data_IF_252779253861
#
_entry.id   IF_252779253861
#
_cell.length_a   1.000
_cell.length_b   1.000
_cell.length_c   1.000
_cell.angle_alpha   90.00
_cell.angle_beta   90.00
_cell.angle_gamma   90.00
#
_symmetry.space_group_name_H-M   'P 1'
#
loop_
_entity.id
_entity.type
_entity.pdbx_description
1 polymer ?
#
# COMPACT_ATOMS: atom_id res chain seq x y z
N UNK A 1 7.78 15.27 -19.80
CA UNK A 1 7.79 15.30 -18.47
C UNK A 1 9.44 14.41 -18.03
N UNK A 2 10.08 14.83 -17.20
CA UNK A 2 11.67 14.80 -16.85
C UNK A 2 11.35 12.81 -16.41
N UNK A 3 12.27 12.20 -17.12
CA UNK A 3 12.01 10.73 -17.17
C UNK A 3 13.29 10.41 -15.66
N UNK A 4 13.94 11.02 -15.70
CA UNK A 4 14.59 11.31 -14.20
C UNK A 4 14.01 11.48 -12.98
N UNK A 5 12.84 12.64 -12.78
CA UNK A 5 12.25 12.53 -12.15
C UNK A 5 10.70 11.70 -11.79
N UNK A 6 10.57 11.00 -12.65
CA UNK A 6 9.39 10.06 -12.62
C UNK A 6 10.05 8.95 -12.20
N UNK A 7 11.05 8.44 -12.28
CA UNK A 7 11.71 7.19 -11.73
C UNK A 7 12.57 7.24 -10.59
N UNK A 8 12.51 8.22 -10.12
CA UNK A 8 13.37 8.93 -8.62
C UNK A 8 11.39 8.76 -7.59
N UNK A 9 10.73 9.83 -8.06
CA UNK A 9 9.16 9.77 -7.50
C UNK A 9 9.01 8.53 -7.59
N UNK A 10 8.81 7.21 -8.72
CA UNK A 10 8.34 5.88 -8.50
C UNK A 10 8.60 5.22 -7.23
N UNK A 11 9.94 5.45 -7.20
CA UNK A 11 11.22 5.00 -6.25
C UNK A 11 10.55 5.21 -4.70
N UNK A 12 10.34 6.49 -4.92
CA UNK A 12 9.91 7.06 -3.48
C UNK A 12 8.87 7.19 -3.12
N UNK A 13 7.72 6.66 -3.85
CA UNK A 13 6.23 6.68 -3.54
C UNK A 13 6.50 4.26 -3.17
N UNK A 14 6.73 3.79 -4.58
CA UNK A 14 6.69 2.51 -4.66
C UNK A 14 7.20 2.15 -3.00
N UNK A 15 8.75 2.21 -3.53
CA UNK A 15 9.92 1.58 -2.75
C UNK A 15 9.27 1.45 -1.16
N UNK A 16 9.01 2.34 0.00
CA UNK A 16 8.72 2.23 1.06
C UNK A 16 7.43 1.70 1.13
N UNK A 17 6.36 1.50 0.14
CA UNK A 17 5.16 0.75 0.57
C UNK A 17 5.34 -0.70 0.40
N UNK A 18 6.27 -1.27 -0.75
CA UNK A 18 6.64 -2.51 -0.74
C UNK A 18 7.57 -3.05 0.19
N UNK A 19 7.92 -2.38 1.16
CA UNK A 19 8.96 -2.20 2.29
C UNK A 19 7.71 -2.59 3.62
N UNK A 20 7.04 -2.00 3.36
CA UNK A 20 6.09 -1.94 4.21
C UNK A 20 5.54 -3.09 4.69
N UNK A 21 4.81 -3.52 3.47
CA UNK A 21 4.19 -4.66 2.91
C UNK A 21 4.86 -6.02 3.04
N UNK A 22 6.51 -6.27 2.96
CA UNK A 22 7.16 -7.17 3.50
C UNK A 22 7.71 -7.13 4.91
N UNK A 23 7.28 -6.17 5.88
CA UNK A 23 7.58 -6.15 7.33
C UNK A 23 6.80 -6.27 7.84
N UNK A 24 5.13 -6.47 7.11
CA UNK A 24 4.19 -7.18 7.49
C UNK A 24 3.97 -8.33 7.62
N UNK A 25 4.55 -9.10 6.73
CA UNK A 25 4.48 -10.67 6.85
C UNK A 25 6.04 -10.58 7.94
N UNK A 26 6.76 -10.33 7.19
CA UNK A 26 7.97 -10.36 8.73
C UNK A 26 7.65 -10.41 10.27
N UNK A 27 7.04 -9.38 10.48
CA UNK A 27 6.76 -9.24 11.91
C UNK A 27 5.98 -10.17 12.21
N UNK A 28 4.52 -10.23 11.43
CA UNK A 28 3.69 -11.71 11.77
C UNK A 28 4.54 -13.15 12.07
N UNK A 29 5.09 -13.15 10.74
CA UNK A 29 5.51 -14.20 10.68
C UNK A 29 6.79 -14.45 11.96
N UNK A 30 7.47 -13.81 12.54
CA UNK A 30 8.29 -13.96 13.65
C UNK A 30 7.22 -13.61 14.86
N UNK A 31 6.41 -13.72 15.12
CA UNK A 31 5.98 -13.11 16.31
C UNK A 31 4.78 -14.61 16.27
N UNK A 32 4.89 -15.79 14.96
CA UNK A 32 4.03 -16.51 15.13
C UNK A 32 5.22 -17.61 15.19
N UNK A 33 6.37 -17.42 15.15
CA UNK A 33 7.37 -18.80 15.39
C UNK A 33 7.83 -19.26 13.84
N UNK A 34 7.76 -18.50 12.95
CA UNK A 34 8.00 -18.74 11.76
C UNK A 34 9.32 -17.97 11.44
N UNK A 35 10.58 -19.08 10.90
CA UNK A 35 11.38 -18.90 10.48
C UNK A 35 11.42 -18.01 9.22
N UNK A 36 12.39 -16.61 9.17
CA UNK A 36 12.78 -16.34 8.07
C UNK A 36 13.89 -16.38 8.07
N UNK A 37 14.56 -16.55 6.93
CA UNK A 37 15.70 -16.94 6.14
C UNK A 37 16.05 -15.40 5.80
N UNK A 38 15.80 -14.70 4.96
CA UNK A 38 16.33 -13.51 4.53
C UNK A 38 15.79 -12.11 4.76
N UNK A 39 15.96 -11.05 5.04
CA UNK A 39 14.93 -9.73 4.56
C UNK A 39 15.68 -8.93 4.02
N UNK A 40 14.90 -8.18 2.52
CA UNK A 40 15.79 -7.58 1.36
C UNK A 40 15.30 -6.51 2.02
N UNK A 41 16.24 -5.68 1.26
CA UNK A 41 15.89 -4.03 0.99
C UNK A 41 16.12 -3.95 -0.48
N UNK A 42 15.12 -4.07 -1.36
CA UNK A 42 15.31 -4.04 -2.74
C UNK A 42 14.85 -5.71 -2.98
N UNK A 43 14.79 -5.93 -4.36
CA UNK A 43 14.49 -7.06 -5.27
C UNK A 43 16.01 -7.33 -5.68
N UNK A 44 16.56 -8.72 -5.69
CA UNK A 44 17.54 -9.38 -6.25
C UNK A 44 17.88 -9.02 -7.85
N UNK A 45 19.59 -8.93 -7.83
CA UNK A 45 20.32 -9.71 -6.85
C UNK A 45 20.96 -9.14 -5.81
N UNK A 46 21.71 -10.01 -4.97
CA UNK A 46 21.78 -9.70 -3.91
C UNK A 46 23.13 -8.29 -4.02
N UNK A 47 23.23 -7.21 -3.92
CA UNK A 47 24.42 -6.38 -3.83
C UNK A 47 25.59 -6.43 -2.35
N UNK A 48 24.80 -6.85 -1.29
CA UNK A 48 25.79 -6.96 -0.32
C UNK A 48 24.93 -7.30 1.36
N UNK A 49 25.43 -8.03 1.99
CA UNK A 49 24.90 -8.71 2.70
C UNK A 49 25.38 -7.34 4.44
N UNK A 50 24.05 -7.08 4.98
CA UNK A 50 24.78 -6.07 5.68
C UNK A 50 24.39 -6.42 7.36
N UNK A 51 23.83 -7.84 7.62
CA UNK A 51 24.39 -8.11 8.71
C UNK A 51 23.53 -10.02 8.98
N UNK A 52 23.51 -10.64 9.71
CA UNK A 52 22.74 -11.26 10.32
C UNK A 52 22.47 -11.51 11.84
N UNK A 53 21.23 -12.01 12.20
CA UNK A 53 20.69 -12.01 13.50
C UNK A 53 21.14 -13.14 13.86
N UNK A 54 20.59 -12.86 15.46
CA UNK A 54 20.53 -14.37 16.44
C UNK A 54 19.71 -15.35 15.74
N UNK A 55 21.15 -16.68 15.40
CA UNK A 55 20.45 -17.82 15.02
C UNK A 55 20.22 -18.66 16.65
N UNK A 56 19.39 -20.00 16.11
CA UNK A 56 19.70 -21.11 17.49
C UNK A 56 20.22 -22.43 16.68
N UNK A 57 20.82 -22.80 17.57
CA UNK A 57 21.07 -24.33 17.07
C UNK A 57 20.70 -25.44 18.30
N UNK A 58 20.34 -26.64 17.90
CA UNK A 58 20.14 -27.63 18.99
C UNK A 58 21.07 -28.77 18.93
N UNK A 59 22.08 -28.82 19.81
CA UNK A 59 22.89 -30.36 19.98
C UNK A 59 22.73 -31.22 20.54
N UNK A 60 21.97 -32.07 20.10
CA UNK A 60 21.45 -33.37 21.13
C UNK A 60 20.16 -32.66 21.99
N UNK A 61 20.57 -32.45 22.94
CA UNK A 61 19.25 -31.78 23.88
C UNK A 61 19.59 -30.94 24.48
N UNK A 62 20.37 -30.21 23.83
CA UNK A 62 21.17 -28.55 24.57
C UNK A 62 20.78 -27.40 23.50
N UNK A 63 20.02 -26.17 23.64
CA UNK A 63 19.83 -25.34 22.84
C UNK A 63 20.86 -24.06 23.24
N UNK A 64 21.52 -24.12 21.79
CA UNK A 64 22.89 -22.87 21.87
C UNK A 64 22.33 -21.77 21.09
N UNK A 65 22.79 -20.47 21.20
CA UNK A 65 22.34 -19.90 20.95
C UNK A 65 23.42 -19.07 20.04
N UNK A 66 23.13 -19.15 18.80
CA UNK A 66 24.03 -18.46 17.58
C UNK A 66 24.56 -16.79 17.74
N UNK A 67 25.51 -16.22 17.84
CA UNK A 67 25.92 -15.09 17.83
C UNK A 67 25.27 -14.23 16.68
N UNK A 68 24.84 -12.98 16.82
CA UNK A 68 24.67 -12.05 15.29
C UNK A 68 26.21 -12.19 14.50
N UNK A 69 26.51 -12.39 13.20
CA UNK A 69 26.95 -12.42 12.44
C UNK A 69 27.73 -13.27 12.34
N UNK A 70 27.44 -14.32 13.20
CA UNK A 70 28.98 -15.30 13.31
C UNK A 70 28.62 -16.28 12.01
N UNK A 71 30.22 -16.58 11.41
CA UNK A 71 30.07 -17.46 10.53
C UNK A 71 30.17 -18.71 11.04
N UNK A 72 28.97 -19.43 10.69
CA UNK A 72 28.92 -21.10 10.49
C UNK A 72 29.18 -21.71 9.16
N UNK A 73 30.29 -23.03 9.25
CA UNK A 73 30.70 -23.17 8.77
C UNK A 73 29.53 -24.08 7.68
N UNK A 74 29.47 -23.84 6.53
CA UNK A 74 28.34 -24.64 5.17
C UNK A 74 28.32 -26.45 5.63
N UNK A 75 29.20 -26.87 6.21
CA UNK A 75 28.76 -28.19 6.58
C UNK A 75 27.99 -28.61 7.90
N UNK A 76 28.08 -27.63 9.05
CA UNK A 76 26.84 -27.46 9.63
C UNK A 76 25.66 -27.75 9.46
N UNK A 77 24.99 -28.68 9.28
CA UNK A 77 23.12 -28.83 8.90
C UNK A 77 23.02 -30.01 10.07
N UNK A 78 20.96 -30.15 10.09
CA UNK A 78 20.41 -30.89 10.65
C UNK A 78 21.45 -32.29 10.28
N UNK A 79 21.44 -32.91 11.41
CA UNK A 79 22.27 -34.59 10.95
C UNK A 79 23.98 -34.22 11.10
N UNK A 80 24.17 -33.49 10.98
CA UNK A 80 25.29 -33.19 11.09
C UNK A 80 26.36 -33.09 12.56
N UNK A 81 27.76 -34.30 12.82
CA UNK A 81 28.05 -34.31 14.27
C UNK A 81 28.91 -32.70 14.49
N UNK A 82 28.47 -32.34 15.50
CA UNK A 82 29.41 -31.04 15.84
C UNK A 82 30.41 -31.13 17.36
N UNK A 83 31.12 -30.51 17.19
CA UNK A 83 32.21 -30.05 18.69
C UNK A 83 31.95 -28.40 18.85
N UNK A 84 31.20 -28.29 19.90
CA UNK A 84 30.46 -26.62 19.81
C UNK A 84 31.60 -26.39 21.32
N UNK A 85 32.00 -25.06 21.07
CA UNK A 85 32.65 -24.40 22.59
C UNK A 85 31.18 -23.31 23.04
N UNK A 86 30.97 -23.42 23.74
CA UNK A 86 30.19 -22.45 24.42
C UNK A 86 30.49 -21.62 25.61
N UNK A 87 29.83 -20.56 25.85
CA UNK A 87 29.79 -19.88 27.02
C UNK A 87 28.54 -19.48 27.63
N UNK A 88 28.24 -19.08 29.10
CA UNK A 88 27.13 -19.06 29.48
C UNK A 88 26.93 -17.53 29.47
N UNK A 89 25.94 -17.09 28.99
CA UNK A 89 25.61 -15.73 29.46
C UNK A 89 24.99 -14.84 30.50
N UNK A 90 25.20 -14.02 31.07
CA UNK A 90 24.71 -13.30 32.44
C UNK A 90 23.05 -14.01 32.55
N UNK A 91 22.51 -14.94 32.18
CA UNK A 91 21.65 -15.38 32.01
C UNK A 91 20.89 -17.16 32.18
N UNK A 92 22.32 -17.57 32.06
CA UNK A 92 22.25 -19.07 31.96
C UNK A 92 22.52 -19.54 30.44
N UNK A 93 21.77 -18.34 29.29
CA UNK A 93 22.02 -19.31 28.52
C UNK A 93 23.53 -19.57 27.43
N UNK A 94 23.28 -20.97 26.69
CA UNK A 94 24.93 -21.15 25.85
C UNK A 94 24.56 -20.39 24.78
N UNK A 95 25.91 -19.58 24.95
CA UNK A 95 26.39 -18.97 23.64
C UNK A 95 27.30 -19.62 22.76
N UNK A 96 27.29 -19.68 21.24
CA UNK A 96 28.33 -20.13 20.67
C UNK A 96 29.25 -19.53 20.79
N UNK A 97 30.67 -20.21 21.40
CA UNK A 97 31.73 -19.22 20.67
C UNK A 97 33.02 -20.01 19.32
N UNK A 98 32.73 -21.18 19.28
CA UNK A 98 33.38 -21.86 18.23
C UNK A 98 32.58 -23.35 17.93
N UNK A 99 32.07 -23.82 16.25
CA UNK A 99 31.71 -25.24 16.18
C UNK A 99 32.50 -25.78 14.94
N UNK A 100 33.11 -27.00 15.12
CA UNK A 100 33.68 -28.12 14.10
C UNK A 100 33.02 -29.03 13.76
N UNK A 101 32.95 -29.56 12.44
CA UNK A 101 32.56 -30.26 12.14
C UNK A 101 33.10 -31.79 12.57
N UNK A 102 32.13 -32.57 12.97
CA UNK A 102 33.42 -34.09 12.90
C UNK A 102 33.01 -34.85 11.90
N UNK A 103 34.19 -35.02 11.11
CA UNK A 103 33.99 -36.40 10.09
C UNK A 103 33.64 -37.56 10.45
N UNK A 104 32.72 -38.55 9.89
CA UNK A 104 32.63 -39.77 10.27
C UNK A 104 33.66 -40.62 10.42
N UNK A 105 34.11 -41.27 11.36
CA UNK A 105 35.17 -42.25 11.76
C UNK A 105 36.15 -41.87 12.69
N UNK A 106 36.16 -40.39 13.54
CA UNK A 106 36.36 -40.42 14.46
C UNK A 106 35.72 -40.32 15.75
N UNK A 107 36.27 -41.70 16.04
CA UNK A 107 35.78 -42.31 17.54
C UNK A 107 35.58 -41.24 18.63
N UNK A 108 34.44 -41.18 19.46
CA UNK A 108 34.01 -40.05 20.54
C UNK A 108 34.82 -40.57 21.55
N UNK A 109 35.96 -41.40 21.65
CA UNK A 109 36.35 -41.59 23.14
C UNK A 109 37.90 -41.63 23.16
N UNK A 110 38.95 -40.69 21.92
CA UNK A 110 40.37 -40.09 22.38
C UNK A 110 40.51 -39.06 22.01
N UNK A 111 40.08 -37.97 22.33
CA UNK A 111 40.35 -36.74 22.59
C UNK A 111 40.31 -36.24 24.32
N UNK A 112 41.33 -36.31 25.09
CA UNK A 112 40.78 -35.88 26.26
C UNK A 112 40.40 -34.38 26.10
N UNK A 113 39.76 -34.00 27.19
CA UNK A 113 39.06 -32.70 27.29
C UNK A 113 40.01 -31.75 27.72
N UNK A 114 40.91 -31.03 26.73
CA UNK A 114 41.04 -29.81 27.00
C UNK A 114 40.09 -28.51 27.20
N UNK A 115 39.67 -28.30 27.93
CA UNK A 115 38.55 -27.46 28.20
C UNK A 115 39.62 -26.42 28.45
N UNK A 116 38.96 -25.60 27.20
CA UNK A 116 39.93 -24.13 27.01
C UNK A 116 39.51 -23.19 28.57
N UNK A 117 40.17 -22.02 28.60
CA UNK A 117 39.84 -21.49 30.18
C UNK A 117 38.89 -20.68 30.43
N UNK A 118 37.85 -20.66 29.18
CA UNK A 118 36.80 -19.81 29.25
C UNK A 118 35.17 -20.46 28.33
N UNK A 119 35.03 -22.07 28.17
CA UNK A 119 33.94 -22.63 27.82
C UNK A 119 33.65 -23.73 28.23
N UNK A 120 31.99 -24.07 28.15
CA UNK A 120 31.87 -25.89 28.00
C UNK A 120 32.15 -26.15 26.57
N UNK A 121 32.58 -26.89 26.48
CA UNK A 121 32.21 -28.12 24.87
C UNK A 121 31.05 -29.23 24.95
N UNK A 122 30.42 -28.95 23.99
CA UNK A 122 29.48 -29.90 23.68
C UNK A 122 29.27 -30.70 22.55
N UNK A 123 29.75 -32.18 22.43
CA UNK A 123 29.27 -32.96 21.09
C UNK A 123 28.26 -33.36 20.84
N UNK A 124 27.35 -33.42 20.00
CA UNK A 124 26.70 -34.25 19.59
C UNK A 124 26.15 -33.92 18.40
N UNK A 125 24.73 -34.62 17.88
CA UNK A 125 24.36 -34.11 16.62
C UNK A 125 23.38 -33.20 16.28
N UNK A 126 23.25 -32.05 15.33
CA UNK A 126 22.56 -31.30 15.28
C UNK A 126 20.88 -31.37 15.15
N UNK A 127 20.23 -31.24 15.88
CA UNK A 127 19.02 -31.62 15.35
C UNK A 127 18.21 -30.74 14.96
N UNK A 128 18.35 -29.81 15.15
CA UNK A 128 17.79 -28.08 14.92
C UNK A 128 18.95 -27.19 14.59
N UNK A 129 18.77 -26.55 13.60
CA UNK A 129 19.38 -25.09 13.20
C UNK A 129 18.33 -24.60 12.37
N UNK A 130 18.81 -22.91 12.97
CA UNK A 130 18.40 -21.81 12.86
C UNK A 130 19.59 -20.70 12.46
N UNK A 131 20.01 -20.26 11.84
CA UNK A 131 21.30 -19.67 11.12
C UNK A 131 20.51 -18.23 11.67
N UNK A 132 19.67 -17.82 11.91
CA UNK A 132 19.22 -16.64 12.14
C UNK A 132 18.97 -15.61 10.78
N UNK A 133 18.12 -14.80 10.35
CA UNK A 133 17.39 -13.51 9.48
C UNK A 133 18.69 -13.29 8.95
N UNK A 134 18.82 -13.40 7.30
CA UNK A 134 20.00 -12.48 6.86
C UNK A 134 19.54 -11.51 6.38
N UNK A 135 19.84 -9.80 7.03
CA UNK A 135 19.63 -8.46 6.39
C UNK A 135 20.23 -8.35 5.08
N UNK A 136 19.77 -8.30 4.09
CA UNK A 136 20.85 -7.95 2.78
C UNK A 136 20.07 -6.40 1.80
N UNK A 137 21.21 -5.89 1.32
CA UNK A 137 20.49 -5.19 0.28
C UNK A 137 20.74 -5.61 -1.29
N UNK A 138 20.03 -4.74 -2.34
CA UNK A 138 19.87 -5.69 -3.20
C UNK A 138 19.94 -4.60 -4.40
N UNK A 139 19.90 -4.84 -5.78
CA UNK A 139 20.88 -4.14 -6.40
C UNK A 139 19.63 -3.38 -7.36
N UNK A 140 18.04 -3.83 -6.83
CA UNK A 140 16.44 -3.16 -7.91
C UNK A 140 16.11 -2.52 -6.29
N UNK A 141 16.25 -1.09 -6.60
CA UNK A 141 15.81 -0.37 -5.23
C UNK A 141 14.36 0.04 -5.07
N UNK A 142 13.49 -1.33 -5.72
CA UNK A 142 12.38 -1.71 -5.43
C UNK A 142 11.54 -1.98 -4.37
N UNK A 143 11.86 -1.39 -3.38
CA UNK A 143 10.41 -2.14 -1.94
C UNK A 143 11.71 -2.98 -1.49
N UNK A 144 11.06 -4.26 -0.56
CA UNK A 144 11.60 -5.34 -0.30
C UNK A 144 11.81 -6.65 -0.80
N UNK A 145 11.40 -7.77 -0.10
CA UNK A 145 11.20 -9.09 -0.19
C UNK A 145 11.73 -9.84 1.43
N UNK A 146 11.01 -10.72 1.79
CA UNK A 146 10.70 -11.96 2.45
C UNK A 146 10.62 -12.98 2.17
N UNK A 147 11.88 -13.92 2.46
CA UNK A 147 11.97 -15.48 2.46
C UNK A 147 11.83 -15.70 3.34
N UNK A 148 10.35 -16.53 3.65
CA UNK A 148 9.88 -17.52 4.84
C UNK A 148 10.43 -18.75 4.62
N UNK A 149 11.37 -19.55 5.40
CA UNK A 149 11.63 -20.50 5.43
C UNK A 149 10.26 -21.92 5.26
N UNK A 150 10.79 -22.55 4.41
CA UNK A 150 9.67 -23.64 3.77
C UNK A 150 8.40 -23.05 3.22
N UNK A 151 8.46 -21.94 2.66
CA UNK A 151 7.29 -21.24 2.00
C UNK A 151 6.59 -22.32 1.07
N UNK A 152 7.45 -23.06 0.39
CA UNK A 152 6.02 -23.91 -0.62
C UNK A 152 6.29 -25.73 0.04
N UNK A 153 7.19 -26.13 0.88
CA UNK A 153 7.55 -27.54 1.80
C UNK A 153 6.83 -27.63 3.02
N UNK A 154 5.79 -28.33 3.26
CA UNK A 154 5.33 -28.37 4.08
C UNK A 154 6.03 -29.26 5.73
N UNK A 155 6.92 -30.05 4.71
CA UNK A 155 7.87 -31.15 5.40
C UNK A 155 9.06 -30.59 6.30
N UNK A 156 9.42 -28.98 6.29
CA UNK A 156 10.25 -28.38 6.77
C UNK A 156 9.66 -27.71 7.75
N UNK A 157 10.36 -27.95 9.26
CA UNK A 157 10.02 -27.86 10.62
C UNK A 157 10.58 -26.28 10.70
N UNK A 158 9.46 -25.80 10.93
CA UNK A 158 9.54 -24.41 11.27
C UNK A 158 9.25 -23.28 10.15
N UNK A 159 8.80 -23.97 9.43
CA UNK A 159 8.64 -23.65 8.03
C UNK A 159 7.19 -22.65 7.95
N UNK A 160 6.72 -21.88 7.24
CA UNK A 160 4.93 -21.21 6.39
C UNK A 160 4.52 -22.51 6.26
N UNK A 161 4.94 -23.28 5.03
CA UNK A 161 3.92 -24.06 4.97
C UNK A 161 3.36 -25.38 5.61
N UNK A 162 3.97 -25.59 6.70
CA UNK A 162 3.95 -26.30 8.08
C UNK A 162 3.41 -25.61 8.59
N UNK A 163 3.45 -24.70 8.96
CA UNK A 163 2.87 -23.85 10.30
C UNK A 163 1.08 -23.72 10.06
N UNK A 164 0.18 -23.99 11.66
CA UNK A 164 -1.24 -24.25 11.48
C UNK A 164 -1.94 -23.03 10.42
N UNK A 165 -2.85 -23.01 9.59
CA UNK A 165 -3.87 -22.78 9.05
C UNK A 165 -3.84 -21.46 8.91
N UNK A 166 -4.29 -20.97 10.75
CA UNK A 166 -4.28 -19.80 11.19
C UNK A 166 -3.11 -18.92 11.47
N UNK A 167 -1.79 -19.37 11.50
CA UNK A 167 -0.65 -18.33 11.07
C UNK A 167 -0.70 -18.15 9.90
N UNK A 168 -0.91 -19.19 8.75
CA UNK A 168 -0.52 -19.24 7.35
C UNK A 168 -1.46 -18.12 7.12
N UNK A 169 -2.91 -18.09 7.36
CA UNK A 169 -3.66 -16.86 6.70
C UNK A 169 -3.07 -15.40 7.72
N UNK A 170 -2.33 -15.29 8.68
CA UNK A 170 -2.26 -14.31 9.50
C UNK A 170 -1.01 -13.98 8.65
N UNK A 171 -0.09 -14.39 8.27
CA UNK A 171 1.02 -14.15 8.02
C UNK A 171 0.61 -13.53 6.19
N UNK A 172 -0.38 -14.11 5.79
CA UNK A 172 -0.53 -13.65 4.33
C UNK A 172 -1.38 -12.75 4.31
N UNK A 173 -2.43 -12.13 5.24
CA UNK A 173 -3.44 -11.27 5.44
C UNK A 173 -2.12 -9.92 6.01
N UNK A 174 -1.48 -9.93 6.88
CA UNK A 174 -0.46 -8.89 7.41
C UNK A 174 0.44 -8.07 6.55
N UNK A 175 0.94 -8.58 4.72
CA UNK A 175 1.40 -7.61 4.02
C UNK A 175 0.51 -6.58 3.87
N UNK A 176 -0.82 -6.79 3.20
CA UNK A 176 -2.10 -6.42 2.81
C UNK A 176 -2.25 -5.49 4.02
N UNK A 177 -2.80 -6.04 5.02
CA UNK A 177 -2.80 -5.06 6.44
C UNK A 177 -1.58 -3.89 7.10
N UNK A 178 -0.42 -4.37 6.34
CA UNK A 178 0.69 -3.50 6.88
C UNK A 178 0.37 -1.72 5.84
N UNK A 179 0.06 -2.27 4.47
CA UNK A 179 -0.27 -1.12 3.54
C UNK A 179 -1.10 -0.70 4.15
N UNK A 180 -2.88 -1.20 4.26
CA UNK A 180 -4.07 -0.31 4.70
C UNK A 180 -3.22 0.67 6.22
N UNK A 181 -2.61 0.41 7.35
CA UNK A 181 -2.27 0.65 8.40
C UNK A 181 -1.72 1.98 7.98
N UNK A 182 -0.78 1.66 6.73
CA UNK A 182 0.22 2.79 6.82
C UNK A 182 -0.16 3.87 5.83
N UNK A 183 -1.27 3.43 4.67
CA UNK A 183 -2.36 4.50 4.17
C UNK A 183 -3.13 5.44 5.70
N UNK A 184 -4.05 4.81 6.53
CA UNK A 184 -4.19 5.05 7.59
C UNK A 184 -3.56 6.17 8.28
N UNK A 185 -2.24 6.15 8.52
CA UNK A 185 -1.22 6.65 9.40
C UNK A 185 -0.84 8.13 8.33
N UNK A 186 -0.47 7.81 7.05
CA UNK A 186 -0.19 8.50 5.92
C UNK A 186 -1.07 10.23 6.14
N UNK A 187 -2.45 9.71 6.05
CA UNK A 187 -3.76 9.91 5.61
C UNK A 187 -3.92 10.93 7.09
N UNK A 188 -3.64 10.41 8.32
CA UNK A 188 -3.96 10.53 9.29
C UNK A 188 -2.84 11.89 9.62
N UNK A 189 -1.49 11.69 9.09
CA UNK A 189 -0.33 12.81 9.49
C UNK A 189 -0.64 14.36 8.48
N UNK A 190 -1.43 13.62 7.25
CA UNK A 190 -1.84 14.82 6.33
C UNK A 190 -2.77 15.44 6.95
N UNK A 191 -3.75 14.83 7.64
CA UNK A 191 -5.34 15.80 8.62
C UNK A 191 -4.30 16.82 9.93
N UNK A 192 -3.24 15.93 10.06
CA UNK A 192 -2.36 17.04 11.31
C UNK A 192 -1.88 17.78 11.18
N UNK A 193 -1.09 17.60 9.91
CA UNK A 193 -0.02 18.63 9.13
C UNK A 193 -0.59 19.89 8.67
N UNK A 194 -1.41 19.72 7.98
CA UNK A 194 -2.61 20.71 6.73
C UNK A 194 -3.42 19.95 5.78
N UNK A 195 -4.01 20.09 5.59
CA UNK A 195 -5.27 19.79 4.47
C UNK A 195 -5.47 20.80 3.40
N UNK A 196 -5.47 21.33 2.26
CA UNK A 196 -5.92 22.29 1.21
C UNK A 196 -7.44 22.23 1.34
N UNK A 197 -7.98 23.47 2.19
CA UNK A 197 -9.39 23.23 2.04
C UNK A 197 -9.20 24.77 1.44
N UNK A 198 -11.04 24.51 0.39
CA UNK A 198 -11.29 25.57 -0.12
C UNK A 198 -11.88 26.55 1.14
N UNK A 199 -11.24 27.32 1.37
CA UNK A 199 -11.59 28.92 1.94
C UNK A 199 -12.96 29.50 1.36
N UNK A 200 -12.68 29.92 0.36
CA UNK A 200 -13.23 30.85 -0.53
C UNK A 200 -13.82 29.89 -2.07
N UNK A 201 -14.57 29.51 -2.59
CA UNK A 201 -14.85 29.13 -4.00
C UNK A 201 -15.68 30.50 -4.29
N UNK A 202 -15.57 30.24 -5.98
CA UNK A 202 -16.92 31.45 -7.00
C UNK A 202 -17.52 30.35 -7.37
N UNK A 203 -18.78 30.74 -7.11
CA UNK A 203 -19.93 29.64 -8.26
C UNK A 203 -19.62 30.31 -9.80
N UNK A 204 -19.56 29.65 -10.86
CA UNK A 204 -19.36 29.83 -11.62
C UNK A 204 -20.19 29.44 -12.66
N UNK A 205 -20.92 29.97 -13.76
CA UNK A 205 -22.16 29.03 -14.75
C UNK A 205 -21.12 28.07 -15.63
N UNK A 206 -21.21 27.11 -15.49
CA UNK A 206 -20.28 25.93 -16.74
C UNK A 206 -21.50 25.95 -17.76
N UNK A 207 -22.70 26.19 -17.80
CA UNK A 207 -23.26 26.01 -19.00
C UNK A 207 -24.63 26.30 -18.51
N UNK A 208 -25.64 26.79 -20.11
CA UNK A 208 -26.72 27.56 -20.11
C UNK A 208 -27.37 26.82 -21.05
N UNK A 209 -28.45 26.01 -20.88
CA UNK A 209 -29.45 25.38 -21.04
C UNK A 209 -29.85 25.87 -22.39
N UNK A 210 -30.16 25.67 -23.64
CA UNK A 210 -31.23 26.41 -24.77
C UNK A 210 -32.67 26.58 -23.83
N UNK A 211 -33.44 27.78 -24.27
CA UNK A 211 -34.67 27.70 -23.96
C UNK A 211 -34.56 27.90 -22.29
N UNK A 212 -34.26 28.43 -21.94
CA UNK A 212 -34.27 28.13 -20.30
C UNK A 212 -34.43 29.30 -19.81
N UNK A 213 -34.67 29.89 -18.39
CA UNK A 213 -35.23 31.00 -17.87
C UNK A 213 -33.56 31.98 -17.72
N UNK A 214 -32.19 30.83 -17.31
CA UNK A 214 -31.12 31.93 -17.39
C UNK A 214 -30.73 31.83 -18.91
N UNK A 215 -30.96 30.98 -19.84
CA UNK A 215 -30.66 32.08 -21.45
C UNK A 215 -31.90 33.46 -21.89
N UNK A 216 -32.71 32.98 -21.30
CA UNK A 216 -33.88 34.32 -21.14
C UNK A 216 -33.48 35.13 -20.75
N UNK A 217 -32.71 35.48 -19.74
CA UNK A 217 -32.40 35.98 -18.79
C UNK A 217 -30.56 36.82 -19.41
N UNK A 218 -29.95 35.95 -20.58
CA UNK A 218 -29.07 36.51 -20.85
C UNK A 218 -27.63 36.39 -20.41
N UNK A 219 -27.80 35.08 -18.93
CA UNK A 219 -27.03 34.33 -18.29
C UNK A 219 -25.96 34.06 -19.65
N UNK A 220 -24.31 34.23 -19.13
CA UNK A 220 -23.35 33.16 -19.77
C UNK A 220 -22.61 32.46 -19.09
N UNK A 221 -22.26 31.41 -20.41
CA UNK A 221 -20.94 30.86 -19.82
C UNK A 221 -19.70 31.48 -18.99
N UNK A 222 -18.88 31.33 -18.19
CA UNK A 222 -18.11 31.57 -17.14
C UNK A 222 -18.55 33.01 -16.41
N UNK A 223 -19.82 33.29 -16.23
CA UNK A 223 -20.24 34.24 -15.43
C UNK A 223 -20.19 33.94 -13.98
N UNK A 224 -19.74 34.45 -13.19
CA UNK A 224 -19.62 34.52 -11.45
C UNK A 224 -21.34 34.29 -10.70
N UNK A 225 -22.02 33.59 -10.15
CA UNK A 225 -23.02 34.51 -9.56
C UNK A 225 -22.09 34.79 -8.03
N UNK A 226 -22.81 35.71 -7.64
CA UNK A 226 -21.86 36.94 -6.55
C UNK A 226 -22.94 36.77 -5.50
N UNK A 227 -24.15 36.96 -5.69
CA UNK A 227 -25.25 36.90 -5.11
C UNK A 227 -26.73 36.59 -5.24
N UNK A 228 -27.36 36.21 -4.77
CA UNK A 228 -28.68 35.52 -4.45
C UNK A 228 -29.68 35.90 -4.03
N UNK A 229 -30.41 37.20 -4.41
CA UNK A 229 -31.69 38.04 -3.75
C UNK A 229 -31.44 38.99 -2.71
N UNK A 230 -29.90 39.18 -2.30
CA UNK A 230 -29.36 40.00 -1.57
C UNK A 230 -28.35 39.05 -1.01
N UNK A 231 -27.98 38.15 -0.99
CA UNK A 231 -27.45 36.92 0.42
C UNK A 231 -26.07 36.60 -0.87
N UNK A 232 -24.73 36.94 -0.03
CA UNK A 232 -23.95 36.60 -0.64
C UNK A 232 -23.62 34.52 -0.76
N UNK A 233 -23.24 34.37 -1.90
CA UNK A 233 -23.61 32.81 -2.50
C UNK A 233 -21.83 32.52 -2.43
N UNK A 234 -21.32 31.80 -1.50
CA UNK A 234 -19.76 31.75 -1.41
C UNK A 234 -19.79 30.12 -1.31
N UNK A 235 -20.95 29.20 -1.67
CA UNK A 235 -21.29 27.73 -2.19
C UNK A 235 -22.02 27.33 -3.07
N UNK A 236 -21.72 26.23 -4.42
CA UNK A 236 -23.15 26.06 -5.13
C UNK A 236 -24.26 25.58 -4.34
N UNK A 237 -23.91 25.09 -3.53
CA UNK A 237 -25.27 24.40 -2.35
C UNK A 237 -26.02 25.73 -1.87
N UNK A 238 -25.50 27.02 -1.28
CA UNK A 238 -25.94 28.11 -1.28
C UNK A 238 -27.01 28.37 -2.59
N UNK A 239 -26.57 28.42 -3.34
CA UNK A 239 -27.35 28.36 -4.75
C UNK A 239 -28.14 27.89 -5.50
N UNK A 240 -28.03 26.65 -5.18
CA UNK A 240 -29.10 25.82 -5.58
C UNK A 240 -30.09 25.39 -3.88
N UNK A 241 -29.76 25.95 -2.90
CA UNK A 241 -30.67 25.89 -1.85
C UNK A 241 -31.70 27.24 -2.34
N UNK A 242 -31.11 28.58 -2.29
CA UNK A 242 -32.24 29.48 -2.57
C UNK A 242 -32.93 29.26 -3.80
N UNK A 243 -32.41 28.83 -5.11
CA UNK A 243 -32.94 28.62 -6.28
C UNK A 243 -34.39 27.70 -5.96
N UNK A 244 -33.88 26.64 -4.83
CA UNK A 244 -35.01 25.87 -5.03
C UNK A 244 -35.86 25.97 -4.00
N UNK A 245 -35.61 27.15 -2.91
CA UNK A 245 -36.86 27.62 -2.37
C UNK A 245 -37.74 28.59 -3.03
N UNK A 246 -37.27 29.72 -4.16
CA UNK A 246 -38.17 30.22 -4.69
C UNK A 246 -38.28 30.05 -6.23
N UNK A 247 -38.74 29.00 -6.70
CA UNK A 247 -39.40 28.60 -7.50
C UNK A 247 -40.26 28.91 -8.02
N UNK A 248 -40.80 29.37 -8.92
CA UNK A 248 -42.20 30.47 -9.78
C UNK A 248 -42.16 31.52 -8.77
N UNK A 249 -40.93 32.12 -8.27
CA UNK A 249 -40.83 33.24 -8.01
C UNK A 249 -39.82 34.04 -9.05
N UNK A 250 -39.97 35.18 -9.00
CA UNK A 250 -39.00 36.06 -9.89
C UNK A 250 -37.59 36.34 -8.52
N UNK A 251 -36.40 35.83 -8.80
CA UNK A 251 -35.52 36.15 -7.73
C UNK A 251 -34.36 36.80 -8.93
N UNK A 252 -33.36 37.50 -8.15
CA UNK A 252 -32.48 38.63 -8.81
C UNK A 252 -30.83 37.80 -8.14
N UNK A 253 -30.11 37.72 -9.48
CA UNK A 253 -28.86 37.42 -9.67
C UNK A 253 -28.24 38.39 -9.40
N UNK A 254 -26.67 38.85 -8.52
CA UNK A 254 -25.82 39.39 -9.16
C UNK A 254 -24.77 38.72 -9.57
N UNK A 255 -24.26 39.03 -10.83
CA UNK A 255 -23.52 38.51 -11.65
C UNK A 255 -22.35 39.40 -11.59
N UNK A 256 -20.94 38.16 -11.89
CA UNK A 256 -19.81 39.06 -12.53
C UNK A 256 -19.10 38.50 -13.86
N UNK A 257 -19.69 39.62 -14.19
CA UNK A 257 -19.03 38.94 -15.81
C UNK A 257 -17.47 40.12 -16.27
N UNK A 258 -16.29 39.32 -16.36
CA UNK A 258 -15.41 40.04 -16.48
C UNK A 258 -15.10 40.93 -15.37
N UNK A 259 -14.58 42.39 -15.14
CA UNK A 259 -15.34 43.46 -14.34
C UNK A 259 -16.67 43.92 -14.22
N UNK A 260 -17.11 43.74 -14.45
CA UNK A 260 -18.25 44.03 -14.84
C UNK A 260 -19.23 43.69 -13.72
N UNK A 261 -19.83 43.80 -12.84
CA UNK A 261 -21.10 42.99 -11.86
C UNK A 261 -22.53 43.78 -12.00
N UNK A 262 -23.63 43.07 -12.34
CA UNK A 262 -25.15 43.46 -13.08
C UNK A 262 -25.80 42.72 -12.23
N UNK A 263 -27.11 43.07 -12.47
CA UNK A 263 -28.31 42.27 -11.70
C UNK A 263 -28.57 41.54 -12.83
N UNK A 264 -29.28 40.29 -12.37
CA UNK A 264 -30.38 39.95 -13.51
C UNK A 264 -31.16 39.03 -12.91
N UNK A 265 -32.49 39.45 -13.09
CA UNK A 265 -33.61 38.61 -12.65
C UNK A 265 -33.92 37.68 -13.71
N UNK A 266 -34.33 36.44 -13.20
CA UNK A 266 -35.12 35.38 -14.00
C UNK A 266 -36.32 34.69 -12.77
N UNK A 267 -36.98 33.65 -13.57
CA UNK A 267 -37.96 32.70 -12.33
C UNK A 267 -37.54 31.42 -12.74
N UNK A 268 -37.10 30.66 -11.48
CA UNK A 268 -36.46 29.20 -11.71
C UNK A 268 -38.15 28.36 -11.92
N UNK A 269 -38.00 27.54 -12.28
CA UNK A 269 -39.01 26.83 -12.53
C UNK A 269 -39.06 25.39 -12.00
N UNK A 270 -40.46 25.32 -11.81
CA UNK A 270 -41.12 23.96 -10.81
C UNK A 270 -40.83 22.50 -11.31
N UNK A 271 -41.04 22.93 -12.62
CA UNK A 271 -41.16 21.34 -12.89
C UNK A 271 -40.12 21.74 -14.71
N UNK A 272 -38.60 21.72 -14.32
CA UNK A 272 -37.34 21.57 -15.76
C UNK A 272 -37.73 20.46 -16.31
N UNK A 273 -37.44 20.34 -17.71
CA UNK A 273 -37.08 19.55 -18.14
C UNK A 273 -36.26 18.53 -17.67
N UNK A 274 -36.27 17.00 -18.24
CA UNK A 274 -35.14 16.06 -17.93
C UNK A 274 -33.64 16.65 -18.34
N UNK A 275 -33.03 15.91 -17.20
CA UNK A 275 -31.35 16.90 -17.37
C UNK A 275 -31.43 18.29 -17.09
N UNK A 276 -32.58 18.85 -16.51
CA UNK A 276 -32.19 20.27 -16.70
C UNK A 276 -32.43 20.66 -14.89
N UNK A 277 -31.64 21.88 -14.51
CA UNK A 277 -32.76 22.47 -13.19
C UNK A 277 -33.33 23.65 -13.50
N UNK A 278 -34.00 23.82 -12.06
CA UNK A 278 -34.86 25.11 -12.19
C UNK A 278 -34.73 26.09 -13.09
N UNK A 279 -33.39 26.88 -12.53
CA UNK A 279 -32.72 27.71 -13.77
C UNK A 279 -32.07 27.44 -15.12
N UNK A 280 -32.16 26.20 -15.64
CA UNK A 280 -31.15 25.61 -16.61
C UNK A 280 -29.83 26.09 -16.87
N UNK A 281 -28.96 26.14 -15.51
CA UNK A 281 -27.73 26.56 -15.72
C UNK A 281 -26.99 25.08 -15.09
N UNK A 282 -26.06 24.38 -15.25
CA UNK A 282 -24.78 23.83 -15.05
C UNK A 282 -23.68 24.78 -14.12
N UNK A 283 -23.58 24.52 -12.95
CA UNK A 283 -22.66 25.50 -12.24
C UNK A 283 -21.45 24.78 -11.91
N UNK A 284 -20.30 25.19 -11.35
CA UNK A 284 -18.77 25.11 -11.09
C UNK A 284 -18.45 25.43 -9.62
N UNK A 285 -17.83 24.57 -9.20
CA UNK A 285 -17.02 25.82 -7.97
C UNK A 285 -15.59 26.09 -8.31
N UNK A 286 -15.06 26.91 -8.39
CA UNK A 286 -13.31 27.62 -8.42
C UNK A 286 -12.88 28.34 -7.24
N UNK A 287 -11.95 27.05 -6.71
CA UNK A 287 -11.71 28.14 -5.72
C UNK A 287 -10.87 29.20 -6.02
N UNK A 288 -11.31 30.25 -4.92
CA UNK A 288 -10.02 31.29 -5.14
C UNK A 288 -9.71 31.50 -4.12
N UNK A 289 -9.48 31.37 -2.92
CA UNK A 289 -8.62 30.82 -1.46
C UNK A 289 -8.66 29.78 -1.11
N UNK A 290 -7.70 29.18 -1.17
CA UNK A 290 -7.20 27.63 -0.35
C UNK A 290 -5.96 28.11 0.66
N UNK A 291 -7.10 27.41 1.99
CA UNK A 291 -5.87 27.32 3.13
C UNK A 291 -5.56 26.37 3.91
N UNK A 292 -4.48 26.00 4.23
CA UNK A 292 -4.44 24.76 5.10
C UNK A 292 -5.13 24.24 6.20
N UNK A 293 -6.17 23.78 6.46
CA UNK A 293 -6.37 23.17 7.49
C UNK A 293 -5.89 22.68 8.60
N UNK A 294 -5.50 22.84 9.59
CA UNK A 294 -4.42 21.76 10.50
C UNK A 294 -5.65 21.37 11.76
N UNK A 295 -5.56 19.89 12.19
CA UNK A 295 -6.79 19.05 12.99
C UNK A 295 -5.49 18.28 14.16
N UNK A 296 -6.49 18.80 15.55
CA UNK A 296 -6.34 18.36 16.51
C UNK A 296 -5.39 16.75 16.25
N UNK A 297 -4.50 16.22 17.02
CA UNK A 297 -4.12 15.01 16.56
C UNK A 297 -5.20 13.67 16.92
N UNK A 298 -6.15 13.70 17.96
CA UNK A 298 -6.86 12.80 18.26
C UNK A 298 -7.83 13.00 16.67
N UNK A 299 -8.80 13.89 16.23
CA UNK A 299 -9.73 14.45 15.48
C UNK A 299 -8.64 13.76 13.93
N UNK A 300 -7.11 13.97 13.71
CA UNK A 300 -6.46 13.74 12.35
C UNK A 300 -6.66 12.66 12.54
N UNK A 301 -6.48 11.75 13.09
CA UNK A 301 -6.25 10.05 13.27
C UNK A 301 -7.98 9.56 12.73
N UNK A 302 -8.59 10.75 13.50
CA UNK A 302 -10.08 9.57 13.09
C UNK A 302 -10.46 10.23 11.65
N UNK A 303 -10.05 11.01 11.20
CA UNK A 303 -10.25 11.47 9.58
C UNK A 303 -9.79 10.47 8.66
N UNK A 304 -7.96 10.47 9.12
CA UNK A 304 -7.55 9.46 8.71
C UNK A 304 -8.39 7.99 8.48
N UNK A 305 -8.46 7.65 9.90
CA UNK A 305 -9.43 5.85 9.50
C UNK A 305 -10.37 6.27 8.81
N UNK A 306 -11.01 7.14 8.62
CA UNK A 306 -12.24 7.37 8.01
C UNK A 306 -12.26 7.85 6.71
N UNK A 307 -11.65 8.19 6.45
CA UNK A 307 -10.77 8.52 4.82
C UNK A 307 -10.18 7.36 4.51
N UNK A 308 -9.18 6.54 4.80
CA UNK A 308 -8.82 4.97 4.54
C UNK A 308 -10.65 3.50 4.57
N UNK A 309 -11.41 4.15 5.35
CA UNK A 309 -12.46 3.16 5.08
C UNK A 309 -13.20 3.89 3.65
N UNK A 310 -13.54 4.94 3.85
CA UNK A 310 -13.87 5.53 2.27
C UNK A 310 -13.71 5.30 1.27
N UNK A 311 -11.92 5.28 0.82
CA UNK A 311 -11.56 5.16 0.12
C UNK A 311 -11.36 3.59 -0.23
N UNK A 312 -11.12 2.56 0.65
CA UNK A 312 -11.08 1.68 0.59
C UNK A 312 -12.63 0.92 -0.21
N UNK A 313 -13.92 1.42 0.70
CA UNK A 313 -15.26 1.31 -0.13
C UNK A 313 -15.52 1.57 -1.53
N UNK A 314 -14.91 3.01 -1.75
CA UNK A 314 -14.96 3.66 -3.62
C UNK A 314 -14.21 2.60 -4.30
N UNK A 315 -13.03 2.26 -4.26
CA UNK A 315 -12.37 1.35 -4.77
C UNK A 315 -12.77 0.13 -5.06
N UNK A 316 -13.21 -0.70 -4.17
CA UNK A 316 -14.66 -1.35 -4.24
C UNK A 316 -15.92 -1.60 -5.45
N UNK A 317 -16.30 -0.34 -4.89
CA UNK A 317 -17.16 -0.32 -5.57
C UNK A 317 -17.21 0.40 -7.04
N UNK A 318 -16.27 0.71 -7.10
CA UNK A 318 -15.70 1.29 -9.33
C UNK A 318 -16.24 0.32 -9.87
N UNK A 319 -16.31 -1.06 -10.23
CA UNK A 319 -16.13 -2.61 -10.48
C UNK A 319 -18.13 -1.86 -11.36
N UNK A 320 -18.38 -2.07 -9.83
CA UNK A 320 -20.30 -1.86 -10.02
C UNK A 320 -20.76 -0.47 -10.95
N UNK A 321 -20.23 0.42 -10.34
CA UNK A 321 -20.26 2.01 -11.02
C UNK A 321 -20.21 2.03 -12.16
N UNK A 322 -19.11 1.11 -12.61
CA UNK A 322 -18.96 1.31 -14.21
C UNK A 322 -19.84 0.37 -14.71
N UNK A 323 -20.31 -0.58 -14.65
CA UNK A 323 -21.45 -1.17 -14.86
C UNK A 323 -22.67 -0.41 -15.10
N UNK A 324 -22.65 -0.20 -13.84
CA UNK A 324 -24.05 1.05 -13.99
C UNK A 324 -24.03 2.36 -14.90
N UNK A 325 -23.05 2.46 -15.79
CA UNK A 325 -22.85 3.40 -16.47
C UNK A 325 -22.17 5.14 -15.99
N UNK A 326 -22.12 5.01 -14.01
CA UNK A 326 -22.29 6.17 -13.42
C UNK A 326 -20.84 6.79 -13.53
N UNK A 327 -19.17 5.79 -14.28
CA UNK A 327 -18.12 5.89 -14.35
C UNK A 327 -17.45 5.40 -15.95
N UNK A 328 -17.47 6.78 -16.83
CA UNK A 328 -17.01 6.38 -17.80
C UNK A 328 -15.50 5.61 -17.56
N UNK A 329 -15.62 3.98 -18.66
CA UNK A 329 -14.79 2.96 -18.45
C UNK A 329 -13.39 3.54 -18.72
N UNK A 330 -13.03 4.46 -19.34
CA UNK A 330 -12.01 5.28 -19.38
C UNK A 330 -11.47 5.99 -18.37
N UNK A 331 -12.06 6.39 -17.41
CA UNK A 331 -11.59 6.75 -16.02
C UNK A 331 -11.16 5.79 -15.10
N UNK A 332 -12.08 4.44 -15.14
CA UNK A 332 -11.65 2.99 -14.60
C UNK A 332 -10.92 1.98 -14.79
N UNK A 333 -10.07 3.09 -15.52
CA UNK A 333 -8.95 1.96 -16.76
C UNK A 333 -7.95 1.90 -15.58
N UNK A 334 -7.19 0.47 -15.29
CA UNK A 334 -5.91 -0.02 -14.39
C UNK A 334 -4.65 0.99 -14.65
N UNK A 335 -4.35 1.38 -13.77
CA UNK A 335 -2.97 2.46 -14.37
C UNK A 335 -1.74 1.20 -13.57
N UNK A 336 -0.53 1.05 -15.05
CA UNK A 336 0.46 0.57 -14.64
C UNK A 336 1.27 1.17 -14.18
N UNK A 337 2.82 0.53 -14.27
CA UNK A 337 4.12 1.01 -13.36
C UNK A 337 4.34 2.35 -14.13
N UNK A 338 4.43 2.42 -15.43
CA UNK A 338 4.51 3.71 -16.13
C UNK A 338 3.63 4.55 -15.76
N UNK A 339 2.14 4.36 -15.65
CA UNK A 339 1.24 5.19 -15.23
C UNK A 339 1.61 5.82 -13.60
N UNK A 340 1.81 4.86 -13.04
CA UNK A 340 2.27 5.27 -12.08
C UNK A 340 3.11 6.08 -11.71
N UNK A 341 4.40 6.03 -12.39
CA UNK A 341 5.43 6.93 -12.41
C UNK A 341 5.27 8.23 -12.89
N UNK A 342 4.07 8.59 -13.98
CA UNK A 342 3.88 9.51 -14.14
C UNK A 342 3.30 10.64 -13.58
N UNK A 343 2.15 9.30 -12.73
CA UNK A 343 1.18 10.29 -11.81
C UNK A 343 2.19 10.63 -10.29
N UNK A 344 3.43 10.15 -10.17
CA UNK A 344 4.23 10.21 -9.01
C UNK A 344 5.16 11.30 -9.13
N UNK A 345 5.25 11.30 -10.38
CA UNK A 345 6.22 12.45 -11.16
C UNK A 345 5.74 13.87 -11.02
N UNK A 346 4.82 13.54 -11.49
CA UNK A 346 3.49 14.89 -11.59
C UNK A 346 3.25 15.59 -10.26
N UNK A 347 2.80 14.38 -8.93
CA UNK A 347 2.59 14.94 -7.83
C UNK A 347 4.17 15.14 -7.52
N UNK A 348 5.09 15.13 -7.31
CA UNK A 348 6.48 14.98 -6.63
C UNK A 348 6.58 16.82 -7.44
N UNK A 349 6.75 16.65 -8.44
CA UNK A 349 6.86 18.20 -9.26
C UNK A 349 6.04 19.36 -8.36
N UNK A 350 4.48 18.98 -8.21
CA UNK A 350 3.24 20.16 -7.82
C UNK A 350 4.05 20.27 -6.48
N UNK A 351 3.99 18.98 -5.52
CA UNK A 351 4.56 18.87 -4.14
C UNK A 351 6.15 20.18 -3.97
N UNK A 352 6.67 20.03 -4.91
CA UNK A 352 8.40 20.84 -4.97
C UNK A 352 8.03 22.54 -5.18
N UNK A 353 6.75 22.39 -6.35
CA UNK A 353 6.51 23.96 -6.88
C UNK A 353 5.50 24.88 -5.66
N UNK A 354 4.83 23.96 -5.05
CA UNK A 354 3.96 24.36 -4.18
C UNK A 354 4.41 24.11 -2.73
N UNK A 355 5.90 24.10 -2.70
CA UNK A 355 6.70 23.85 -1.35
C UNK A 355 5.59 23.07 0.08
N UNK A 356 5.04 21.79 -0.79
CA UNK A 356 3.84 21.04 0.31
C UNK A 356 4.18 19.88 -0.18
N UNK A 357 4.08 18.85 0.83
CA UNK A 357 4.19 17.49 0.44
C UNK A 357 2.92 16.68 0.38
N UNK A 358 2.06 17.82 0.31
CA UNK A 358 0.12 16.81 0.22
C UNK A 358 -0.29 16.38 -0.72
N UNK A 359 0.34 16.53 -2.01
CA UNK A 359 0.26 15.58 -3.07
C UNK A 359 0.54 13.99 -3.48
N UNK A 360 1.75 14.17 -3.26
CA UNK A 360 2.99 12.97 -2.96
C UNK A 360 1.99 12.31 -2.01
N UNK A 361 2.50 12.14 -0.71
CA UNK A 361 1.85 12.20 0.26
C UNK A 361 0.40 11.83 0.01
N UNK A 362 -0.84 12.11 0.04
CA UNK A 362 -1.96 11.48 -0.71
C UNK A 362 -1.71 10.75 -1.54
N UNK A 363 -0.97 10.77 -3.31
CA UNK A 363 -1.42 9.48 -3.98
C UNK A 363 -0.52 8.11 -3.44
N UNK A 364 0.51 9.22 -2.51
CA UNK A 364 1.00 7.69 -1.84
C UNK A 364 -0.05 6.54 -0.89
N UNK A 365 -0.82 7.31 -0.27
CA UNK A 365 -1.86 6.68 0.57
C UNK A 365 -2.79 5.90 -0.21
N UNK A 366 -3.29 6.48 -1.43
CA UNK A 366 -4.03 5.75 -2.32
C UNK A 366 -3.67 4.81 -3.18
N UNK A 367 -2.45 4.62 -3.20
CA UNK A 367 -1.35 3.48 -3.90
C UNK A 367 -1.31 2.45 -2.88
N UNK A 368 -1.15 3.16 -1.94
CA UNK A 368 -1.02 2.00 -0.16
C UNK A 368 -2.09 1.07 -0.43
N UNK A 369 -3.57 1.86 -0.07
CA UNK A 369 -4.31 1.14 0.05
C UNK A 369 -4.27 0.21 -1.22
N UNK A 370 -4.73 0.54 -2.40
CA UNK A 370 -4.76 -0.09 -3.97
C UNK A 370 -4.02 -1.21 -3.75
N UNK A 371 -2.52 -1.14 -3.43
CA UNK A 371 -1.83 -2.66 -2.75
C UNK A 371 -2.28 -3.42 -2.23
N UNK A 372 -2.87 -3.16 -0.96
CA UNK A 372 -3.52 -3.79 0.04
C UNK A 372 -5.00 -4.43 -1.07
N UNK A 373 -5.61 -3.57 -1.02
CA UNK A 373 -6.88 -4.01 -1.92
C UNK A 373 -6.09 -5.29 -2.93
N UNK A 374 -5.47 -5.00 -3.58
CA UNK A 374 -5.58 -5.88 -4.37
C UNK A 374 -4.73 -6.88 -4.43
N UNK A 375 -3.28 -6.93 -3.34
CA UNK A 375 -2.89 -8.25 -2.76
C UNK A 375 -3.87 -9.20 -2.21
N UNK A 376 -5.30 -8.64 -1.55
CA UNK A 376 -5.90 -9.63 -0.71
C UNK A 376 -7.28 -9.89 -1.51
N UNK A 377 -7.19 -9.57 -3.44
CA UNK A 377 -7.85 -10.24 -4.47
C UNK A 377 -7.20 -11.77 -4.29
N UNK A 378 -8.56 -12.78 -4.80
CA UNK A 378 -8.39 -14.06 -4.85
C UNK A 378 -7.33 -14.65 -6.38
N UNK A 379 -6.34 -13.75 -6.79
CA UNK A 379 -5.77 -13.91 -7.84
C UNK A 379 -4.26 -14.39 -7.70
N UNK A 380 -4.61 -15.58 -8.77
CA UNK A 380 -3.22 -16.41 -8.39
C UNK A 380 -1.61 -15.50 -8.65
N UNK A 381 -0.47 -15.63 -7.95
CA UNK A 381 0.80 -15.27 -7.63
C UNK A 381 0.72 -13.95 -6.78
N UNK A 382 -0.40 -13.77 -6.03
CA UNK A 382 -0.54 -12.33 -5.38
C UNK A 382 -1.10 -13.21 -3.91
N UNK A 383 -0.75 -12.33 -2.58
CA UNK A 383 -1.12 -13.02 -0.70
C UNK A 383 -2.92 -13.36 -1.12
N UNK A 384 -3.58 -12.91 -1.81
CA UNK A 384 -5.03 -13.34 -1.76
C UNK A 384 -5.15 -14.71 -2.73
N UNK A 385 -4.45 -15.17 -3.47
CA UNK A 385 -4.47 -16.50 -3.93
C UNK A 385 -3.64 -17.79 -2.87
N UNK A 386 -2.99 -17.21 -2.49
CA UNK A 386 -2.68 -17.87 -1.07
C UNK A 386 -3.58 -18.25 -0.09
N UNK A 387 -3.92 -16.91 0.28
CA UNK A 387 -5.25 -16.95 1.20
C UNK A 387 -5.94 -18.05 1.05
N UNK A 388 -7.07 -18.13 -0.43
CA UNK A 388 -8.19 -18.98 -1.09
C UNK A 388 -7.33 -20.05 -0.83
N UNK A 389 -6.24 -20.72 -0.58
CA UNK A 389 -5.63 -22.16 -1.15
C UNK A 389 -5.92 -22.54 0.48
N UNK A 390 -5.69 -21.83 1.39
CA UNK A 390 -5.64 -21.98 2.65
C UNK A 390 -7.17 -22.02 3.31
N UNK A 391 -8.18 -20.83 2.92
CA UNK A 391 -9.67 -20.90 3.30
C UNK A 391 -10.04 -22.16 2.87
N UNK A 392 -9.96 -23.60 1.23
CA UNK A 392 -10.01 -24.01 0.49
C UNK A 392 -10.08 -25.29 1.65
N UNK A 393 -8.32 -25.27 2.07
CA UNK A 393 -7.92 -26.21 2.63
C UNK A 393 -8.67 -26.13 4.08
N UNK A 394 -9.15 -25.09 4.68
CA UNK A 394 -10.11 -25.05 5.70
C UNK A 394 -11.09 -25.39 5.98
N UNK A 395 -12.15 -25.24 4.48
CA UNK A 395 -13.50 -25.63 4.50
C UNK A 395 -13.43 -27.54 3.60
N UNK A 396 -12.43 -27.74 3.85
CA UNK A 396 -12.50 -29.46 3.00
C UNK A 396 -11.29 -30.05 3.84
N UNK A 397 -10.84 -29.75 5.05
CA UNK A 397 -10.17 -30.18 5.91
C UNK A 397 -9.12 -31.21 5.41
N UNK A 398 -8.39 -30.87 4.09
CA UNK A 398 -7.42 -31.51 3.26
C UNK A 398 -6.45 -30.64 2.49
N UNK A 399 -5.56 -30.19 2.82
CA UNK A 399 -4.82 -29.02 2.24
C UNK A 399 -4.61 -29.85 0.28
N UNK A 400 -4.24 -28.39 -0.37
CA UNK A 400 -4.64 -28.53 -2.17
C UNK A 400 -3.18 -29.22 -2.34
N UNK A 401 -3.12 -30.07 -3.27
CA UNK A 401 -1.58 -30.80 -3.76
C UNK A 401 -0.81 -29.61 -4.06
N UNK A 402 0.87 -29.50 -3.41
CA UNK A 402 2.03 -28.28 -3.32
C UNK A 402 1.99 -28.35 -5.11
N UNK A 403 2.59 -29.37 -5.56
CA UNK A 403 2.38 -29.31 -6.82
C UNK A 403 1.54 -28.47 -8.04
N UNK A 404 0.22 -28.96 -7.69
CA UNK A 404 -1.05 -28.03 -8.19
C UNK A 404 -1.17 -26.59 -8.03
N UNK A 405 -1.31 -26.11 -6.54
CA UNK A 405 -1.02 -25.22 -6.26
C UNK A 405 -0.02 -23.76 -6.84
N UNK A 406 1.28 -24.55 -7.12
CA UNK A 406 2.74 -23.94 -7.66
C UNK A 406 2.21 -23.94 -9.04
N UNK A 407 1.37 -24.92 -9.94
CA UNK A 407 1.41 -24.59 -11.09
C UNK A 407 0.33 -23.63 -11.51
N UNK A 408 -0.79 -23.25 -10.80
CA UNK A 408 -1.76 -22.41 -10.53
C UNK A 408 -0.95 -21.39 -9.84
N UNK A 409 0.08 -21.01 -9.51
CA UNK A 409 0.53 -19.41 -9.08
C UNK A 409 1.18 -19.14 -10.45
N UNK A 410 2.20 -20.31 -10.92
CA UNK A 410 2.81 -19.95 -12.57
C UNK A 410 2.16 -18.95 -13.17
N UNK A 411 0.90 -20.03 -13.57
CA UNK A 411 0.14 -19.46 -14.56
C UNK A 411 -0.29 -18.39 -14.28
N UNK A 412 -0.74 -17.87 -13.12
CA UNK A 412 -1.57 -16.97 -12.70
C UNK A 412 -0.17 -15.40 -12.93
N UNK A 413 0.74 -16.13 -12.17
CA UNK A 413 2.01 -14.81 -12.78
C UNK A 413 2.26 -14.81 -14.03
N UNK A 414 2.39 -15.72 -15.37
CA UNK A 414 2.25 -15.06 -16.15
C UNK A 414 1.60 -14.77 -17.08
N UNK A 415 0.14 -14.84 -16.84
CA UNK A 415 -1.33 -14.09 -16.63
C UNK A 415 -1.01 -12.43 -16.66
N UNK A 416 -0.66 -12.43 -15.42
CA UNK A 416 -0.64 -10.99 -14.54
C UNK A 416 0.19 -10.04 -15.03
N UNK A 417 1.83 -10.97 -15.36
CA UNK A 417 2.65 -10.04 -16.44
C UNK A 417 2.65 -9.60 -17.21
N UNK A 418 1.90 -10.61 -18.46
CA UNK A 418 1.18 -10.20 -19.61
C UNK A 418 -0.04 -8.73 -19.77
N UNK A 419 -0.83 -8.87 -18.34
CA UNK A 419 -1.40 -8.08 -18.76
C UNK A 419 -1.03 -7.05 -18.11
N UNK A 420 -0.16 -6.40 -17.19
CA UNK A 420 1.06 -5.74 -17.05
C UNK A 420 1.57 -5.26 -18.17
N UNK A 421 2.12 -5.72 -18.83
CA UNK A 421 2.89 -4.48 -20.11
C UNK A 421 1.78 -4.76 -21.05
N UNK A 422 0.75 -5.41 -21.31
CA UNK A 422 -0.80 -4.59 -22.14
C UNK A 422 -0.98 -3.52 -21.11
N UNK A 423 -1.45 -3.18 -19.98
CA UNK A 423 -1.49 -2.36 -19.37
C UNK A 423 -0.21 -0.90 -19.28
N UNK A 424 0.82 -1.09 -19.15
CA UNK A 424 2.15 -0.80 -19.33
C UNK A 424 1.84 0.01 -21.11
N UNK A 425 2.13 -1.06 -21.95
CA UNK A 425 1.77 -0.24 -22.90
C UNK A 425 0.25 0.61 -23.47
N UNK A 426 -0.41 0.47 -22.75
CA UNK A 426 -1.79 1.61 -23.18
C UNK A 426 -1.26 2.71 -21.86
N UNK A 427 -0.17 2.67 -21.27
CA UNK A 427 -0.10 4.80 -20.25
C UNK A 427 0.71 4.69 -21.48
N UNK A 428 1.26 4.02 -22.08
CA UNK A 428 2.55 4.80 -23.11
C UNK A 428 1.66 5.15 -24.13
N UNK A 429 0.93 5.04 -24.51
CA UNK A 429 -0.01 5.39 -25.94
C UNK A 429 -0.98 6.12 -25.68
N UNK A 430 -1.28 6.45 -24.41
CA UNK A 430 -2.18 7.10 -23.44
C UNK A 430 -2.09 7.50 -22.63
N UNK A 431 -0.89 8.44 -22.24
CA UNK A 431 -0.65 9.02 -20.77
C UNK A 431 -1.71 9.53 -19.69
N UNK A 432 -1.43 8.91 -18.56
CA UNK A 432 -2.40 9.72 -17.52
C UNK A 432 -2.35 11.50 -17.36
N UNK A 433 -3.19 11.79 -17.28
CA UNK A 433 -3.13 13.65 -17.43
C UNK A 433 -4.03 13.42 -16.36
N UNK A 434 -3.35 14.19 -15.45
CA UNK A 434 -4.11 14.79 -13.99
C UNK A 434 -4.56 15.88 -14.40
N UNK A 435 -6.37 16.12 -14.86
CA UNK A 435 -6.65 17.69 -15.07
C UNK A 435 -6.56 18.59 -14.15
N UNK A 436 -5.60 19.74 -14.83
CA UNK A 436 -5.13 20.85 -14.43
C UNK A 436 -6.27 21.74 -13.80
#
# INVERSE_FOLDING_TARGET
>A
MDIGLMAVAFILVLGPLVLVHELGHFLVARLNGVHIEEFGFGYPPRLLKLWQGQGRMRIGNAEVIIPRNFRLPPQVQPGAWVEAVIAADARGRHILRQVTVLELGQNPGEAEPATPPDGLRLRGEVTRLDRGTEYTLNLIPLGGFVRPRGEDDPRVVGGLAGAPKRVRFAVLVAGAGANLLAAAIILSLLFATGTPEIARAEVVIAEVSPDSPAAQAGLQVNDVVVKAGGQLIERAEDLTRYVHSHTDEQITLTIRRGEQTFDVSLTPRSNPPENQGPTGIRINEQPVEITMVRHPLPQAIAMGLQETVWQIRFILSVPVRVLQGLIPPSLARPVGPVGISQLAGETLRLSLANNTWYPLLRLTAIISIALGITNLLPLPALDGGRILFVLIEAIRGRRVDPERETAIHFIGMALLLALMLLITWQDLVNPVVIPR
#
